data_IF_892127375263
#
_entry.id   IF_892127375263
#
_cell.length_a   1.000
_cell.length_b   1.000
_cell.length_c   1.000
_cell.angle_alpha   90.00
_cell.angle_beta   90.00
_cell.angle_gamma   90.00
#
_symmetry.space_group_name_H-M   'P 1'
#
loop_
_entity.id
_entity.type
_entity.pdbx_description
1 polymer ?
#
# COMPACT_ATOMS: atom_id res chain seq x y z
N UNK A 1 18.53 -11.15 -16.20
CA UNK A 1 17.75 -10.40 -16.33
C UNK A 1 16.42 -11.91 -16.08
N UNK A 2 15.05 -11.79 -14.90
CA UNK A 2 13.99 -12.93 -15.39
C UNK A 2 13.40 -12.16 -16.43
N UNK A 3 12.30 -13.60 -16.90
CA UNK A 3 11.50 -12.61 -17.43
C UNK A 3 10.24 -13.30 -16.95
N UNK A 4 9.16 -12.53 -16.74
CA UNK A 4 7.84 -13.45 -16.23
C UNK A 4 6.98 -12.51 -17.38
N UNK A 5 5.80 -13.56 -17.75
CA UNK A 5 4.70 -13.47 -18.46
C UNK A 5 3.44 -13.39 -17.75
N UNK A 6 2.69 -12.85 -18.06
CA UNK A 6 1.34 -12.56 -17.62
C UNK A 6 0.31 -12.17 -18.60
N UNK A 7 -1.18 -13.12 -18.40
CA UNK A 7 -2.45 -12.88 -19.07
C UNK A 7 -2.88 -11.05 -18.72
N UNK A 8 -3.12 -10.40 -19.77
CA UNK A 8 -3.56 -9.31 -19.63
C UNK A 8 -5.59 -9.24 -20.12
N UNK A 9 -6.21 -8.83 -19.29
CA UNK A 9 -7.16 -8.50 -19.88
C UNK A 9 -7.49 -6.96 -20.83
N UNK A 10 -8.45 -7.13 -21.62
CA UNK A 10 -8.24 -6.40 -22.75
C UNK A 10 -8.62 -4.76 -22.24
N UNK A 11 -8.80 -4.40 -21.24
CA UNK A 11 -8.75 -2.93 -20.17
C UNK A 11 -7.63 -2.85 -20.55
N UNK A 12 -6.73 -4.10 -19.42
CA UNK A 12 -5.84 -3.97 -18.70
C UNK A 12 -4.41 -3.70 -19.92
N UNK A 13 -5.01 -4.29 -21.00
CA UNK A 13 -4.34 -3.75 -22.08
C UNK A 13 -4.25 -2.55 -22.67
N UNK A 14 -5.45 -2.18 -22.62
CA UNK A 14 -5.81 -0.74 -23.07
C UNK A 14 -4.43 0.07 -22.39
N UNK A 15 -5.27 -0.14 -20.94
CA UNK A 15 -4.28 0.73 -19.64
C UNK A 15 -2.90 0.59 -20.23
N UNK A 16 -2.39 -0.47 -20.19
CA UNK A 16 -0.79 -0.48 -20.74
C UNK A 16 -0.29 0.31 -21.50
N UNK A 17 -0.89 0.06 -22.59
CA UNK A 17 -0.81 0.66 -23.92
C UNK A 17 -0.91 1.95 -24.02
N UNK A 18 -1.87 3.13 -23.36
CA UNK A 18 -1.73 4.07 -23.10
C UNK A 18 -0.61 4.60 -21.80
N UNK A 19 -0.43 4.09 -21.22
CA UNK A 19 0.98 4.45 -20.44
C UNK A 19 2.15 4.09 -20.75
N UNK A 20 2.16 3.32 -21.98
CA UNK A 20 3.38 3.04 -22.61
C UNK A 20 3.77 4.35 -23.38
N UNK A 21 3.24 5.20 -23.55
CA UNK A 21 3.66 6.42 -24.92
C UNK A 21 4.45 7.13 -23.47
N UNK A 22 3.94 7.33 -21.99
CA UNK A 22 4.25 7.97 -21.31
C UNK A 22 5.57 7.92 -20.37
N UNK A 23 5.59 6.30 -20.27
CA UNK A 23 6.86 5.72 -19.26
C UNK A 23 8.03 5.38 -20.53
N UNK A 24 7.78 5.29 -21.83
CA UNK A 24 8.99 4.89 -22.80
C UNK A 24 8.96 3.16 -22.71
N UNK A 25 7.50 2.81 -22.93
CA UNK A 25 7.25 1.58 -23.16
C UNK A 25 6.82 0.26 -21.67
N UNK A 26 5.85 -0.73 -22.23
CA UNK A 26 5.04 -1.39 -21.51
C UNK A 26 6.44 -1.96 -20.45
N UNK A 27 7.38 -2.31 -20.69
CA UNK A 27 8.07 -2.92 -19.85
C UNK A 27 8.50 -1.90 -18.75
N UNK A 28 8.51 -0.53 -18.59
CA UNK A 28 9.17 0.49 -18.33
C UNK A 28 7.57 0.81 -17.22
N UNK A 29 6.50 0.87 -17.45
CA UNK A 29 5.19 0.84 -16.91
C UNK A 29 5.13 0.11 -15.72
N UNK A 30 5.41 -1.52 -16.35
CA UNK A 30 5.17 -2.91 -15.24
C UNK A 30 6.28 -2.58 -14.54
N UNK A 31 7.20 -1.83 -14.86
CA UNK A 31 8.78 -2.12 -13.54
C UNK A 31 8.52 -0.67 -12.70
N UNK A 32 8.06 0.43 -12.97
CA UNK A 32 7.27 1.03 -11.95
C UNK A 32 6.11 0.40 -11.13
N UNK A 33 4.66 0.18 -11.49
CA UNK A 33 4.06 -0.52 -11.12
C UNK A 33 4.54 -1.49 -10.06
N UNK A 34 5.25 -2.33 -10.34
CA UNK A 34 6.16 -3.34 -9.42
C UNK A 34 6.45 -2.33 -8.29
N UNK A 35 7.01 -1.29 -8.14
CA UNK A 35 7.81 -0.07 -7.31
C UNK A 35 6.98 0.27 -6.70
N UNK A 36 6.02 0.97 -7.24
CA UNK A 36 5.03 1.43 -5.90
C UNK A 36 4.42 0.58 -5.18
N UNK A 37 4.10 -0.88 -5.87
CA UNK A 37 3.35 -2.10 -5.04
C UNK A 37 4.03 -2.55 -3.74
N UNK A 38 5.50 -2.59 -4.54
CA UNK A 38 6.92 -2.56 -3.29
C UNK A 38 6.91 -1.87 -2.24
N UNK A 39 6.54 -0.80 -2.65
CA UNK A 39 6.92 0.40 -1.60
C UNK A 39 5.89 -0.05 -0.67
N UNK A 40 4.56 0.34 -0.87
CA UNK A 40 3.23 -0.10 -0.21
C UNK A 40 3.50 -0.89 0.41
N UNK A 41 3.75 -1.90 0.16
CA UNK A 41 3.70 -3.39 0.83
C UNK A 41 4.96 -3.29 2.27
N UNK A 42 6.21 -2.82 2.14
CA UNK A 42 7.31 -2.06 2.68
C UNK A 42 6.68 -1.24 3.74
N UNK A 43 5.90 -0.17 3.42
CA UNK A 43 4.96 0.51 4.43
C UNK A 43 3.95 -0.38 5.40
N UNK A 44 3.61 -1.45 4.71
CA UNK A 44 2.51 -1.94 5.08
C UNK A 44 3.55 -2.48 6.63
N UNK A 45 4.48 -3.35 5.53
CA UNK A 45 5.25 -3.85 7.15
C UNK A 45 5.38 -3.34 8.19
N UNK A 46 5.82 -2.14 7.81
CA UNK A 46 7.13 -1.34 8.93
C UNK A 46 5.98 -0.64 9.55
N UNK A 47 4.59 -0.25 9.16
CA UNK A 47 3.69 0.51 10.18
C UNK A 47 3.09 -0.67 10.77
N UNK A 48 2.75 -2.31 10.48
CA UNK A 48 2.35 -3.03 11.41
C UNK A 48 3.61 -3.18 12.88
N UNK A 49 4.85 -3.19 12.29
CA UNK A 49 5.86 -3.71 13.09
C UNK A 49 6.38 -2.42 14.19
N UNK A 50 5.77 -0.93 13.65
CA UNK A 50 5.34 0.16 14.76
C UNK A 50 4.91 -0.04 15.76
N UNK A 51 3.53 -0.44 15.00
CA UNK A 51 2.42 -0.82 15.80
C UNK A 51 2.31 -1.78 17.02
N UNK A 52 2.92 -2.98 16.75
CA UNK A 52 3.64 -4.07 17.60
C UNK A 52 4.50 -3.53 18.65
N UNK A 53 5.71 -2.87 18.65
CA UNK A 53 6.41 -2.43 18.91
C UNK A 53 5.96 -1.12 20.22
N UNK A 54 4.92 -0.19 19.67
CA UNK A 54 4.05 0.81 20.74
C UNK A 54 3.25 0.08 21.49
N UNK A 55 2.61 -1.18 21.12
CA UNK A 55 1.95 -2.08 22.15
C UNK A 55 2.98 -2.74 23.27
N UNK A 56 3.92 -3.27 22.80
CA UNK A 56 4.93 -3.84 23.71
C UNK A 56 5.54 -2.42 24.81
N UNK A 57 5.51 -1.51 24.19
CA UNK A 57 5.98 -0.36 25.43
C UNK A 57 4.63 0.02 26.19
N UNK A 58 3.75 0.53 25.57
CA UNK A 58 2.37 1.23 26.33
C UNK A 58 1.01 0.14 26.66
N UNK A 59 1.30 -1.00 26.02
CA UNK A 59 0.02 -1.70 26.34
C UNK A 59 -0.38 -1.72 24.84
N UNK A 60 -1.45 -2.57 24.62
CA UNK A 60 -2.27 -2.63 23.77
C UNK A 60 -3.86 -1.64 24.30
N UNK A 61 -4.19 -0.97 23.51
CA UNK A 61 -5.33 0.53 23.44
C UNK A 61 -6.48 -0.37 24.15
N UNK A 62 -6.53 0.49 24.98
CA UNK A 62 -8.17 0.04 25.84
C UNK A 62 -9.41 0.61 25.49
N UNK A 63 -10.06 -0.42 25.37
CA UNK A 63 -11.16 0.28 24.49
C UNK A 63 -11.80 1.56 25.32
N UNK A 64 -11.35 1.41 27.04
CA UNK A 64 -12.44 2.60 27.59
C UNK A 64 -11.13 3.99 27.46
N UNK A 65 -9.63 3.68 26.81
CA UNK A 65 -9.37 4.98 26.41
C UNK A 65 -9.57 5.56 25.14
N UNK A 66 -9.88 4.44 24.37
CA UNK A 66 -10.86 4.71 22.46
C UNK A 66 -12.14 5.31 22.82
N UNK A 67 -12.74 4.99 24.14
CA UNK A 67 -14.08 5.43 24.63
C UNK A 67 -14.03 7.31 24.90
N UNK A 68 -13.38 7.63 25.80
CA UNK A 68 -12.46 8.67 25.98
C UNK A 68 -12.22 9.99 25.34
N UNK A 69 -11.58 8.95 24.41
CA UNK A 69 -10.99 9.99 22.87
C UNK A 69 -12.18 9.92 21.62
N UNK A 70 -13.44 9.05 21.68
CA UNK A 70 -14.40 9.64 21.25
C UNK A 70 -15.01 10.74 21.60
N UNK A 71 -15.27 10.84 22.86
CA UNK A 71 -15.89 11.19 23.54
C UNK A 71 -15.25 13.06 23.80
N UNK A 72 -14.02 13.22 23.64
CA UNK A 72 -13.23 14.47 23.69
C UNK A 72 -13.60 14.98 22.20
N UNK A 73 -13.38 14.29 21.04
CA UNK A 73 -13.16 15.09 20.11
C UNK A 73 -14.35 14.64 18.88
N UNK A 74 -15.11 13.64 18.72
CA UNK A 74 -15.95 13.30 18.06
C UNK A 74 -17.34 13.12 18.95
N UNK A 75 -17.44 13.44 19.88
CA UNK A 75 -18.97 13.89 20.40
C UNK A 75 -20.07 14.86 19.88
N UNK A 76 -20.89 14.86 19.64
CA UNK A 76 -21.70 16.09 18.72
C UNK A 76 -22.00 17.18 19.88
#
# INVERSE_FOLDING_TARGET
MATTTVRLSEDEERVLTALAKEYGGRSNVLREGLRILGERERQRIALGALLEEWEQEDGPVSEEGVERMRQRYFAP
#
